data_IF_734824176858
#
_entry.id   IF_734824176858
#
_cell.length_a   1.000
_cell.length_b   1.000
_cell.length_c   1.000
_cell.angle_alpha   90.00
_cell.angle_beta   90.00
_cell.angle_gamma   90.00
#
_symmetry.space_group_name_H-M   'P 1'
#
loop_
_entity.id
_entity.type
_entity.pdbx_description
1 polymer ?
#
# COMPACT_ATOMS: atom_id res chain seq x y z
N UNK A 1 8.03 0.35 -15.26
CA UNK A 1 6.99 -0.15 -16.36
C UNK A 1 7.83 -0.92 -17.25
N UNK A 2 7.76 -1.93 -17.44
CA UNK A 2 8.16 -3.35 -18.52
C UNK A 2 7.72 -2.97 -19.60
N UNK A 3 6.43 -3.45 -19.55
CA UNK A 3 5.77 -2.98 -20.97
C UNK A 3 4.42 -2.46 -21.09
N UNK A 4 3.97 -2.22 -22.15
CA UNK A 4 2.33 -1.88 -22.27
C UNK A 4 1.79 -2.54 -23.45
N UNK A 5 0.86 -3.58 -23.44
CA UNK A 5 0.62 -4.53 -24.28
C UNK A 5 -1.22 -4.11 -24.59
N UNK A 6 -1.83 -4.55 -26.16
CA UNK A 6 -2.88 -4.72 -26.04
C UNK A 6 -3.28 -6.39 -26.27
N UNK A 7 -4.51 -6.66 -25.89
CA UNK A 7 -4.61 -7.96 -25.84
C UNK A 7 -6.18 -8.39 -26.63
N UNK A 8 -6.12 -9.04 -27.84
CA UNK A 8 -7.26 -8.94 -28.53
C UNK A 8 -7.87 -10.49 -28.55
N UNK A 9 -9.39 -10.63 -28.08
CA UNK A 9 -9.57 -12.19 -28.07
C UNK A 9 -10.49 -11.88 -28.98
N UNK A 10 -10.76 -12.67 -29.76
CA UNK A 10 -11.79 -13.10 -31.27
C UNK A 10 -12.73 -14.68 -30.59
N UNK A 11 -13.99 -14.71 -30.04
CA UNK A 11 -14.62 -15.72 -29.73
C UNK A 11 -15.06 -16.58 -30.54
N UNK A 12 -14.90 -17.32 -31.53
CA UNK A 12 -15.47 -17.94 -32.85
C UNK A 12 -17.10 -18.79 -32.37
N UNK A 13 -17.25 -19.21 -31.39
CA UNK A 13 -18.13 -20.49 -30.78
C UNK A 13 -18.90 -18.87 -30.59
N UNK A 14 -18.98 -18.28 -29.43
CA UNK A 14 -19.72 -16.76 -28.84
C UNK A 14 -19.84 -15.90 -29.90
N UNK A 15 -19.13 -15.32 -31.46
CA UNK A 15 -18.78 -14.53 -31.52
C UNK A 15 -18.68 -12.67 -31.05
N UNK A 16 -18.07 -13.16 -29.52
CA UNK A 16 -17.72 -11.77 -28.98
C UNK A 16 -16.13 -11.87 -29.30
N UNK A 17 -15.80 -10.63 -29.50
CA UNK A 17 -14.65 -9.86 -29.71
C UNK A 17 -14.48 -9.14 -28.11
N UNK A 18 -13.17 -9.56 -27.43
CA UNK A 18 -12.52 -8.32 -26.80
C UNK A 18 -11.71 -7.77 -26.91
N UNK A 19 -11.39 -6.29 -26.54
CA UNK A 19 -10.20 -5.98 -26.52
C UNK A 19 -9.65 -5.74 -25.10
N UNK A 20 -8.35 -5.77 -24.74
CA UNK A 20 -7.95 -5.52 -23.62
C UNK A 20 -6.93 -4.89 -23.36
N UNK A 21 -6.54 -3.67 -22.86
CA UNK A 21 -5.06 -2.83 -22.87
C UNK A 21 -4.00 -2.83 -21.13
N UNK A 22 -2.95 -3.82 -21.39
CA UNK A 22 -2.27 -4.03 -20.26
C UNK A 22 -1.18 -3.46 -19.83
N UNK A 23 -0.91 -2.75 -18.67
CA UNK A 23 0.66 -2.34 -18.39
C UNK A 23 1.29 -3.90 -17.70
N UNK A 24 2.33 -3.61 -17.56
CA UNK A 24 3.02 -5.05 -17.15
C UNK A 24 4.18 -3.75 -16.32
N UNK A 25 4.61 -3.98 -14.38
CA UNK A 25 5.13 -3.18 -13.99
C UNK A 25 5.37 -4.76 -12.77
N UNK A 26 6.78 -3.68 -12.10
CA UNK A 26 7.28 -4.61 -11.12
C UNK A 26 6.23 -4.63 -10.25
N UNK A 27 6.37 -5.96 -9.19
CA UNK A 27 5.37 -6.27 -8.43
C UNK A 27 6.53 -5.74 -6.99
N UNK A 28 6.07 -4.53 -6.01
CA UNK A 28 7.16 -3.77 -5.03
C UNK A 28 7.15 -4.93 -4.02
N UNK A 29 5.79 -5.97 -3.63
CA UNK A 29 5.88 -6.99 -2.81
C UNK A 29 6.59 -8.44 -3.00
N UNK A 30 6.85 -8.37 -4.29
CA UNK A 30 7.87 -9.37 -4.57
C UNK A 30 8.34 -10.68 -4.08
N UNK A 31 8.39 -11.51 -3.27
CA UNK A 31 9.25 -12.73 -2.54
C UNK A 31 9.33 -11.84 -1.26
N UNK A 32 8.19 -11.15 -0.62
CA UNK A 32 8.56 -10.15 0.47
C UNK A 32 7.15 -10.96 1.26
N UNK A 33 7.78 -11.40 2.85
CA UNK A 33 6.29 -11.34 3.73
C UNK A 33 5.81 -10.19 4.42
N UNK A 34 4.85 -9.31 3.21
CA UNK A 34 3.54 -8.69 4.17
C UNK A 34 3.06 -9.07 4.81
N UNK A 35 3.08 -8.44 6.14
CA UNK A 35 1.78 -9.04 7.01
C UNK A 35 1.11 -7.89 7.13
N UNK A 36 1.68 -6.99 6.91
CA UNK A 36 0.12 -5.18 6.97
C UNK A 36 0.93 -4.66 5.67
N UNK A 37 -0.27 -4.66 5.12
CA UNK A 37 -0.10 -3.15 3.62
C UNK A 37 -1.35 -2.18 4.01
N UNK A 38 -0.86 -1.11 3.12
CA UNK A 38 -1.83 0.64 3.49
C UNK A 38 -1.63 0.83 2.09
N UNK A 39 -2.65 1.39 1.49
CA UNK A 39 -2.51 2.41 0.00
C UNK A 39 -3.16 3.63 1.05
N UNK A 40 -2.37 4.12 0.76
CA UNK A 40 -2.11 6.24 1.44
C UNK A 40 -2.08 7.19 0.36
N UNK A 41 -3.35 8.22 0.98
CA UNK A 41 -2.97 9.20 -0.39
C UNK A 41 -3.32 10.66 0.38
N UNK A 42 -2.75 10.32 2.10
CA UNK A 42 -2.75 11.69 2.95
C UNK A 42 -4.04 12.51 2.73
N UNK A 43 -5.24 11.89 2.78
CA UNK A 43 -6.67 12.49 2.69
C UNK A 43 -7.57 11.63 3.75
N UNK A 44 -8.57 11.83 4.11
CA UNK A 44 -9.21 11.35 5.52
C UNK A 44 -10.40 10.78 5.08
N UNK A 45 -10.62 11.15 3.68
CA UNK A 45 -12.45 11.10 3.40
C UNK A 45 -12.63 9.68 3.14
N UNK A 46 -13.25 9.16 3.12
CA UNK A 46 -13.72 7.58 2.97
C UNK A 46 -12.67 6.92 2.61
N UNK A 47 -11.86 6.95 3.66
CA UNK A 47 -9.98 6.31 3.30
C UNK A 47 -9.99 5.56 4.63
N UNK A 48 -10.86 5.30 5.42
CA UNK A 48 -10.99 4.11 6.31
C UNK A 48 -11.64 2.53 5.83
N UNK A 49 -11.06 1.61 6.37
CA UNK A 49 -11.34 0.02 5.89
C UNK A 49 -12.00 -0.32 7.31
N UNK A 50 -13.27 -0.63 6.97
CA UNK A 50 -13.78 -1.38 8.29
C UNK A 50 -13.60 -3.29 8.46
N UNK A 51 -12.55 -3.36 9.10
CA UNK A 51 -12.37 -4.66 9.65
C UNK A 51 -13.33 -5.57 10.49
N UNK A 52 -13.89 -5.45 11.28
CA UNK A 52 -15.28 -5.70 12.29
C UNK A 52 -14.26 -5.86 13.17
N UNK A 53 -14.00 -6.98 13.47
CA UNK A 53 -13.08 -7.34 14.94
C UNK A 53 -11.79 -7.87 14.89
N UNK A 54 -10.91 -7.95 13.90
CA UNK A 54 -9.47 -8.76 13.16
C UNK A 54 -8.48 -7.63 13.23
N UNK A 55 -8.40 -6.84 13.84
CA UNK A 55 -6.58 -6.10 14.14
C UNK A 55 -6.33 -5.81 15.83
N UNK A 56 -5.24 -6.99 16.23
CA UNK A 56 -4.39 -6.08 16.72
C UNK A 56 -3.67 -5.17 16.71
N UNK A 57 -3.49 -4.75 17.77
CA UNK A 57 -2.78 -3.29 17.38
C UNK A 57 -1.55 -3.45 18.04
N UNK A 58 -0.73 -2.72 16.77
CA UNK A 58 1.00 -2.77 17.06
C UNK A 58 1.52 -2.93 18.73
N UNK A 59 0.96 -2.31 19.28
CA UNK A 59 1.66 -1.72 21.15
C UNK A 59 0.60 -3.10 21.75
N UNK A 60 -0.27 -3.82 21.47
CA UNK A 60 -0.68 -5.40 21.77
C UNK A 60 0.23 -6.39 21.33
N UNK A 61 0.21 -6.78 20.35
CA UNK A 61 1.24 -7.38 19.52
C UNK A 61 2.39 -7.62 19.85
N UNK A 62 3.06 -6.30 20.25
CA UNK A 62 4.43 -5.91 20.91
C UNK A 62 4.47 -6.31 22.17
N UNK A 63 3.39 -5.96 23.38
CA UNK A 63 3.48 -6.05 24.04
C UNK A 63 3.30 -7.73 24.68
N UNK A 64 2.33 -8.78 23.78
CA UNK A 64 2.58 -10.25 23.97
C UNK A 64 3.83 -10.46 23.75
N UNK A 65 4.10 -10.27 22.81
CA UNK A 65 5.34 -11.10 22.43
C UNK A 65 6.68 -10.57 22.88
N UNK A 66 6.89 -9.16 24.12
CA UNK A 66 7.58 -9.07 24.93
C UNK A 66 7.20 -10.30 25.91
N UNK A 67 5.71 -10.21 26.64
CA UNK A 67 5.88 -10.89 27.58
C UNK A 67 6.19 -12.32 27.50
N UNK A 68 5.62 -12.83 26.30
CA UNK A 68 6.15 -14.64 25.59
C UNK A 68 7.58 -14.53 26.12
N UNK A 69 8.39 -13.24 25.46
CA UNK A 69 9.74 -13.80 25.77
C UNK A 69 10.36 -13.63 26.89
N UNK A 70 9.67 -13.05 28.12
CA UNK A 70 10.46 -12.86 29.42
C UNK A 70 9.50 -13.83 30.29
N UNK A 71 8.80 -15.16 29.73
CA UNK A 71 7.76 -15.94 31.07
C UNK A 71 8.33 -17.32 30.26
N UNK A 72 8.85 -17.19 29.09
CA UNK A 72 9.13 -18.41 28.13
C UNK A 72 7.35 -19.14 27.16
N UNK A 73 6.68 -17.88 27.28
CA UNK A 73 5.55 -18.66 26.60
C UNK A 73 5.83 -18.86 25.11
N UNK A 74 4.39 -20.02 24.23
CA UNK A 74 4.60 -20.05 22.76
C UNK A 74 5.17 -18.68 22.15
N UNK A 75 6.06 -18.30 21.51
CA UNK A 75 5.29 -17.40 20.10
C UNK A 75 4.54 -17.82 19.74
N UNK A 76 3.32 -16.46 19.53
CA UNK A 76 1.91 -16.51 18.54
C UNK A 76 2.03 -17.08 17.42
N UNK A 77 1.54 -17.77 16.98
CA UNK A 77 1.33 -18.28 15.47
C UNK A 77 1.54 -17.12 14.39
N UNK A 78 2.31 -17.27 13.35
CA UNK A 78 2.77 -16.10 12.21
C UNK A 78 1.53 -15.36 11.80
N UNK A 79 1.65 -14.20 12.38
CA UNK A 79 0.82 -13.13 12.02
C UNK A 79 -0.34 -13.72 10.79
N UNK A 80 -1.34 -13.69 10.58
CA UNK A 80 -2.02 -14.48 9.48
C UNK A 80 -2.24 -13.46 9.09
N UNK A 81 -1.73 -13.69 7.49
CA UNK A 81 -1.52 -12.60 6.09
C UNK A 81 -3.21 -11.79 5.97
N UNK A 82 -3.10 -10.79 6.54
CA UNK A 82 -4.65 -9.97 6.64
C UNK A 82 -4.15 -9.57 5.04
N UNK A 83 -4.59 -10.24 4.25
CA UNK A 83 -5.08 -9.87 2.35
C UNK A 83 -5.67 -8.47 1.90
N UNK A 84 -6.15 -7.87 3.54
CA UNK A 84 -6.53 -6.54 3.20
C UNK A 84 -5.60 -5.46 2.97
N UNK A 85 -5.62 -4.34 2.25
CA UNK A 85 -5.14 -3.49 2.01
C UNK A 85 -6.01 -2.18 2.96
N UNK A 86 -5.12 -1.61 3.95
CA UNK A 86 -5.62 -0.58 5.08
C UNK A 86 -5.52 0.59 4.26
N UNK A 87 -6.04 2.07 4.72
CA UNK A 87 -6.24 3.13 4.39
C UNK A 87 -5.61 4.15 5.12
N UNK A 88 -5.52 5.75 5.02
CA UNK A 88 -5.07 6.17 5.69
C UNK A 88 -5.95 7.02 7.23
N UNK A 89 -6.67 6.16 7.32
CA UNK A 89 -7.49 6.35 8.87
C UNK A 89 -7.22 5.07 9.83
N UNK A 90 -7.11 4.40 9.13
CA UNK A 90 -6.49 2.86 9.91
C UNK A 90 -4.99 2.89 10.41
N UNK A 91 -4.47 3.44 9.31
CA UNK A 91 -2.70 3.57 9.74
C UNK A 91 -2.70 4.77 11.01
N UNK A 92 -3.84 5.43 11.11
CA UNK A 92 -3.30 6.72 11.72
C UNK A 92 -4.36 6.14 13.46
N UNK A 93 -5.17 5.55 13.48
CA UNK A 93 -5.32 4.61 14.33
C UNK A 93 -4.36 4.03 14.93
N UNK A 94 -4.27 3.35 14.32
CA UNK A 94 -3.16 1.97 14.62
C UNK A 94 -1.83 2.82 14.97
N UNK A 95 -1.50 3.81 14.43
CA UNK A 95 -0.13 4.67 15.12
C UNK A 95 -0.38 5.89 16.13
N UNK A 96 -1.61 6.41 16.94
CA UNK A 96 -2.57 7.14 17.39
C UNK A 96 -1.84 8.73 16.65
N UNK A 97 -1.19 8.73 15.51
CA UNK A 97 -0.64 9.56 14.91
C UNK A 97 0.97 9.55 15.48
N UNK A 98 1.79 8.98 15.40
CA UNK A 98 3.04 8.63 16.12
C UNK A 98 3.24 8.57 14.70
N UNK A 99 4.89 9.45 14.19
CA UNK A 99 5.32 8.51 12.66
C UNK A 99 6.11 6.99 12.95
N UNK A 100 6.38 6.49 11.91
CA UNK A 100 7.15 5.36 11.74
C UNK A 100 8.33 5.61 12.47
N UNK A 101 9.21 4.60 13.52
CA UNK A 101 10.29 4.93 13.99
C UNK A 101 11.18 3.90 12.27
N UNK A 102 12.22 5.25 11.52
CA UNK A 102 12.88 5.34 10.71
C UNK A 102 14.60 5.54 11.39
N UNK A 103 15.55 4.78 10.75
CA UNK A 103 17.07 5.01 11.00
C UNK A 103 17.06 6.56 10.29
N UNK A 104 17.41 7.69 10.80
CA UNK A 104 17.79 8.83 10.29
C UNK A 104 18.37 9.29 9.02
N UNK A 105 18.87 8.04 8.95
CA UNK A 105 19.70 8.31 6.80
C UNK A 105 18.75 7.33 6.23
N UNK A 106 17.89 6.56 6.56
CA UNK A 106 16.24 5.99 5.64
C UNK A 106 15.56 6.97 5.46
N UNK A 107 15.04 7.91 6.81
CA UNK A 107 14.47 8.42 6.67
C UNK A 107 14.52 9.93 5.39
N UNK A 108 15.80 10.44 5.54
CA UNK A 108 16.31 11.81 4.34
C UNK A 108 16.47 10.45 3.60
N UNK A 109 17.31 9.29 3.05
CA UNK A 109 16.82 9.11 1.62
C UNK A 109 15.08 9.09 1.60
N UNK A 110 14.31 8.03 2.25
CA UNK A 110 12.97 8.44 1.56
C UNK A 110 12.56 10.06 1.65
N UNK A 111 12.72 10.90 2.15
CA UNK A 111 12.35 11.95 2.13
C UNK A 111 12.43 12.55 0.56
N UNK A 112 13.59 12.14 0.02
CA UNK A 112 14.45 13.09 -1.39
C UNK A 112 14.00 12.51 -2.33
N UNK A 113 13.55 10.79 -2.31
CA UNK A 113 13.07 10.39 -3.48
C UNK A 113 11.54 10.56 -3.41
N UNK A 114 10.56 10.69 -2.38
CA UNK A 114 9.11 10.74 -2.78
C UNK A 114 9.34 12.21 -2.87
N UNK A 115 10.18 13.15 -2.56
CA UNK A 115 9.55 15.07 -2.84
C UNK A 115 10.21 14.43 -4.45
N UNK A 116 11.36 13.57 -4.97
CA UNK A 116 11.62 14.24 -6.54
C UNK A 116 10.49 13.36 -7.00
N UNK A 117 9.91 12.02 -6.97
CA UNK A 117 8.96 11.57 -7.88
C UNK A 117 7.47 12.01 -7.21
N UNK A 118 7.08 13.27 -6.57
CA UNK A 118 6.17 13.51 -5.86
C UNK A 118 6.24 15.24 -6.73
N UNK A 119 7.27 15.91 -7.51
CA UNK A 119 7.70 16.63 -8.12
C UNK A 119 7.95 16.50 -9.24
N UNK A 120 7.99 15.34 -10.27
CA UNK A 120 7.89 14.50 -11.18
C UNK A 120 6.15 14.70 -11.67
N UNK A 121 5.19 13.88 -10.85
CA UNK A 121 3.85 13.87 -10.81
C UNK A 121 3.13 14.78 -10.71
N UNK A 122 3.60 15.93 -10.07
CA UNK A 122 3.29 17.11 -10.48
C UNK A 122 3.59 18.02 -11.74
N UNK A 123 4.52 17.71 -12.44
CA UNK A 123 4.94 18.42 -13.67
C UNK A 123 4.19 17.75 -14.39
N UNK A 124 3.65 16.45 -14.60
CA UNK A 124 2.65 15.41 -16.06
C UNK A 124 1.46 15.78 -15.16
N UNK A 125 0.89 16.62 -14.84
CA UNK A 125 -0.33 16.65 -14.29
C UNK A 125 -1.16 15.01 -13.80
N UNK A 126 -0.23 14.24 -12.75
CA UNK A 126 -0.85 13.20 -12.38
C UNK A 126 -1.04 13.41 -10.57
N UNK A 127 -2.42 13.33 -10.69
CA UNK A 127 -2.81 13.71 -9.40
C UNK A 127 -3.68 11.80 -8.60
N UNK A 128 -4.21 11.73 -7.50
CA UNK A 128 -4.63 10.69 -7.04
C UNK A 128 -4.06 10.01 -6.64
N UNK A 129 -2.73 9.90 -7.14
CA UNK A 129 -1.64 8.42 -6.34
C UNK A 129 -2.07 8.18 -5.45
N UNK A 130 -1.67 7.13 -4.70
CA UNK A 130 -1.02 6.39 -3.68
C UNK A 130 0.26 6.16 -3.47
N UNK A 131 0.57 6.38 -2.06
CA UNK A 131 1.94 5.78 -1.64
C UNK A 131 1.74 3.92 -1.00
N UNK A 132 1.86 3.19 -1.64
CA UNK A 132 1.55 1.41 -0.97
C UNK A 132 2.81 1.46 -0.21
N UNK A 133 2.42 1.01 1.25
CA UNK A 133 3.08 0.58 2.14
C UNK A 133 3.00 -0.77 2.68
N UNK A 134 4.00 -1.59 2.75
CA UNK A 134 4.40 -3.18 3.06
C UNK A 134 4.91 -2.64 4.06
N UNK A 135 4.62 -3.84 5.23
CA UNK A 135 5.30 -4.02 6.45
C UNK A 135 5.54 -5.70 6.23
N UNK A 136 6.82 -5.92 7.18
CA UNK A 136 6.97 -6.98 7.55
C UNK A 136 7.36 -6.62 8.76
N UNK A 137 6.22 -7.41 9.64
CA UNK A 137 6.97 -7.25 11.47
C UNK A 137 6.77 -8.25 11.89
N UNK A 138 7.98 -9.20 10.92
CA UNK A 138 8.66 -10.12 11.89
C UNK A 138 10.43 -9.66 11.00
N UNK A 139 10.70 -9.21 10.00
CA UNK A 139 11.89 -8.10 9.98
C UNK A 139 11.84 -7.02 10.33
N UNK A 140 11.01 -6.63 10.97
CA UNK A 140 11.28 -5.03 10.77
C UNK A 140 11.43 -3.98 9.21
N UNK A 141 11.15 -4.73 8.51
CA UNK A 141 11.37 -4.35 7.11
C UNK A 141 10.00 -3.01 6.73
N UNK A 142 9.96 -2.30 6.05
CA UNK A 142 8.83 -1.61 5.66
C UNK A 142 9.72 -1.55 3.83
N UNK A 143 8.50 -1.76 2.98
CA UNK A 143 8.66 -1.45 1.56
C UNK A 143 7.83 -0.44 1.35
N UNK A 144 7.84 0.16 0.23
CA UNK A 144 7.33 1.68 -0.30
C UNK A 144 7.06 1.75 -1.53
N UNK A 145 6.11 2.27 -1.90
CA UNK A 145 6.21 2.83 -3.84
C UNK A 145 5.32 3.55 -3.89
N UNK A 146 5.46 4.63 -5.15
CA UNK A 146 3.80 5.17 -5.73
C UNK A 146 3.37 4.17 -6.67
N UNK A 147 1.98 4.15 -6.46
CA UNK A 147 1.19 3.21 -7.41
C UNK A 147 -0.39 4.15 -8.09
N UNK A 148 -0.92 4.35 -8.92
CA UNK A 148 -1.65 4.32 -9.37
C UNK A 148 -1.81 5.78 -10.09
N UNK A 149 -0.58 6.40 -10.71
CA UNK A 149 0.20 7.12 -11.45
C UNK A 149 0.05 7.49 -12.49
N UNK A 150 -0.60 5.81 -13.33
CA UNK A 150 -0.85 6.19 -14.51
C UNK A 150 -2.31 7.03 -15.27
N UNK A 151 -2.79 7.32 -14.34
CA UNK A 151 -4.08 8.23 -15.19
C UNK A 151 -3.50 9.83 -15.15
N UNK A 152 -3.81 10.79 -16.27
CA UNK A 152 -3.47 12.31 -15.67
C UNK A 152 -4.80 12.19 -15.25
N UNK A 153 -4.54 13.89 -14.09
CA UNK A 153 -5.98 14.34 -14.18
C UNK A 153 -6.60 15.22 -15.04
N UNK A 154 -7.76 14.85 -15.34
CA UNK A 154 -8.64 15.59 -16.37
C UNK A 154 -10.08 16.25 -15.76
N UNK A 155 -10.62 17.41 -16.05
CA UNK A 155 -11.54 18.15 -15.99
C UNK A 155 -12.86 17.08 -15.51
N UNK A 156 -12.80 16.19 -16.14
CA UNK A 156 -13.97 14.96 -15.89
C UNK A 156 -13.40 14.24 -14.19
N UNK A 157 -12.31 13.85 -13.98
CA UNK A 157 -12.34 13.22 -13.17
C UNK A 157 -12.25 13.94 -11.76
N UNK A 158 -11.96 15.54 -11.40
CA UNK A 158 -12.99 16.17 -10.55
C UNK A 158 -13.99 16.33 -10.48
N UNK A 159 -14.92 16.38 -11.18
CA UNK A 159 -16.28 16.55 -11.48
C UNK A 159 -17.21 14.57 -10.86
N UNK A 160 -16.26 14.03 -10.88
CA UNK A 160 -16.74 12.41 -10.17
C UNK A 160 -16.45 12.59 -8.37
N UNK A 161 -16.05 13.66 -7.70
CA UNK A 161 -15.76 13.64 -6.26
C UNK A 161 -16.03 15.05 -5.78
N UNK A 162 -16.90 15.70 -6.72
CA UNK A 162 -17.59 16.81 -5.96
C UNK A 162 -19.05 16.74 -6.11
#
# INVERSE_FOLDING_TARGET
ILGVYTIRFDNRETGRKAIENVVVMENIFYQRNITRSFDLKGSSRARYVDLGYKVENFDEALARRRLARRFGGEEPAEAEQVSQVLMDDNLMELTKGRPFPLKHRAKLFFHKAVQNDTLFLSIVNVVDYSILVGFDENTHEVVVGIIDYMRQANFLSFLRVC
#
